data_IF_172336889302
#
_entry.id   IF_172336889302
#
_cell.length_a   1.000
_cell.length_b   1.000
_cell.length_c   1.000
_cell.angle_alpha   90.00
_cell.angle_beta   90.00
_cell.angle_gamma   90.00
#
_symmetry.space_group_name_H-M   'P 1'
#
loop_
_entity.id
_entity.type
_entity.pdbx_description
1 polymer ?
#
# COMPACT_ATOMS: atom_id res chain seq x y z
N UNK A 1 -0.37 -9.22 9.04
CA UNK A 1 -1.39 -9.26 7.48
C UNK A 1 -0.49 -10.98 7.06
N UNK A 2 -1.61 -11.85 7.49
CA UNK A 2 -1.24 -13.54 6.97
C UNK A 2 -1.52 -13.53 5.23
N UNK A 3 -0.57 -14.20 4.82
CA UNK A 3 -0.20 -14.74 3.47
C UNK A 3 -1.57 -15.54 3.24
N UNK A 4 -2.33 -16.03 4.03
CA UNK A 4 -3.44 -16.96 3.44
C UNK A 4 -4.57 -16.73 3.77
N UNK A 5 -4.99 -15.52 3.18
CA UNK A 5 -6.23 -14.58 2.79
C UNK A 5 -5.58 -14.34 1.46
N UNK A 6 -4.18 -14.68 0.56
CA UNK A 6 -4.26 -14.69 -0.70
C UNK A 6 -5.11 -15.60 -1.25
N UNK A 7 -5.79 -15.15 -2.66
CA UNK A 7 -6.63 -16.00 -3.17
C UNK A 7 -5.78 -16.30 -4.51
N UNK A 8 -5.44 -17.98 -4.01
CA UNK A 8 -4.69 -18.91 -4.43
C UNK A 8 -4.36 -18.88 -6.37
N UNK A 9 -5.69 -19.10 -6.66
CA UNK A 9 -6.15 -19.25 -7.74
C UNK A 9 -7.64 -18.17 -8.72
N UNK A 10 -7.22 -17.41 -9.22
CA UNK A 10 -8.05 -16.71 -10.11
C UNK A 10 -8.34 -17.28 -11.41
N UNK A 11 -9.87 -17.62 -11.56
CA UNK A 11 -10.02 -17.99 -12.43
C UNK A 11 -10.12 -16.40 -14.05
N UNK A 12 -9.47 -17.15 -15.37
CA UNK A 12 -9.78 -15.87 -16.19
C UNK A 12 -10.98 -14.81 -16.22
N UNK A 13 -12.45 -15.83 -16.10
CA UNK A 13 -13.47 -15.16 -16.73
C UNK A 13 -14.04 -14.35 -14.93
N UNK A 14 -13.58 -15.06 -14.44
CA UNK A 14 -13.53 -13.78 -13.44
C UNK A 14 -12.61 -12.12 -13.06
N UNK A 15 -11.38 -12.34 -13.57
CA UNK A 15 -10.29 -11.59 -13.50
C UNK A 15 -11.00 -10.62 -14.68
N UNK A 16 -11.45 -11.26 -15.90
CA UNK A 16 -12.09 -10.44 -17.71
C UNK A 16 -13.42 -9.74 -16.68
N UNK A 17 -14.41 -10.56 -16.00
CA UNK A 17 -15.46 -9.34 -15.62
C UNK A 17 -14.95 -8.49 -14.43
N UNK A 18 -13.68 -8.30 -13.45
CA UNK A 18 -13.49 -7.20 -12.63
C UNK A 18 -12.83 -6.29 -13.64
N UNK A 19 -11.84 -6.38 -14.53
CA UNK A 19 -11.51 -5.74 -15.62
C UNK A 19 -12.68 -4.94 -16.45
N UNK A 20 -13.95 -5.62 -16.68
CA UNK A 20 -14.69 -5.29 -17.90
C UNK A 20 -15.40 -4.42 -17.34
N UNK A 21 -16.04 -4.24 -15.96
CA UNK A 21 -16.53 -3.60 -15.47
C UNK A 21 -16.11 -2.61 -14.37
N UNK A 22 -14.43 -2.65 -13.69
CA UNK A 22 -14.13 -2.25 -12.99
C UNK A 22 -13.09 -0.98 -13.40
N UNK A 23 -13.09 -0.90 -14.38
CA UNK A 23 -11.51 -0.42 -15.08
C UNK A 23 -11.65 1.04 -15.45
N UNK A 24 -12.91 1.59 -15.07
CA UNK A 24 -13.66 3.28 -15.27
C UNK A 24 -13.66 3.53 -13.82
N UNK A 25 -13.49 2.47 -13.11
CA UNK A 25 -14.04 2.92 -11.44
C UNK A 25 -12.87 2.28 -10.43
N UNK A 26 -12.14 0.95 -10.50
CA UNK A 26 -10.91 0.99 -10.48
C UNK A 26 -9.96 1.51 -10.33
N UNK A 27 -9.26 2.07 -9.48
CA UNK A 27 -7.88 3.04 -9.72
C UNK A 27 -6.87 2.13 -9.39
N UNK A 28 -6.83 1.75 -8.41
CA UNK A 28 -5.42 0.45 -7.87
C UNK A 28 -6.24 -0.84 -7.74
N UNK A 29 -5.57 -1.88 -7.72
CA UNK A 29 -6.13 -3.40 -7.27
C UNK A 29 -4.64 -3.83 -6.56
N UNK A 30 -4.51 -4.10 -5.61
CA UNK A 30 -3.05 -4.43 -4.68
C UNK A 30 -3.34 -6.57 -4.96
N UNK A 31 -2.34 -7.05 -5.75
CA UNK A 31 -2.07 -8.42 -5.63
C UNK A 31 -1.23 -8.79 -5.46
N UNK A 32 -0.68 -10.34 -5.14
CA UNK A 32 0.44 -10.99 -5.18
C UNK A 32 0.99 -11.48 -6.58
N UNK A 33 1.73 -10.55 -7.49
CA UNK A 33 2.49 -10.90 -9.03
C UNK A 33 2.92 -12.31 -9.13
N UNK A 34 3.20 -12.92 -8.00
CA UNK A 34 3.59 -14.49 -8.32
C UNK A 34 2.69 -15.17 -7.78
N UNK A 35 1.10 -15.27 -7.58
CA UNK A 35 0.46 -15.88 -7.61
C UNK A 35 -0.46 -15.92 -9.33
N UNK A 36 -0.56 -14.99 -10.16
CA UNK A 36 -1.17 -14.69 -11.08
C UNK A 36 -0.05 -15.45 -12.60
N UNK A 37 -0.53 -15.80 -13.48
CA UNK A 37 -0.29 -16.58 -14.60
C UNK A 37 0.88 -14.65 -15.54
N UNK A 38 1.27 -15.21 -16.28
CA UNK A 38 2.01 -14.34 -17.27
C UNK A 38 0.54 -13.63 -18.04
N UNK A 39 -0.47 -14.33 -18.68
CA UNK A 39 -1.64 -14.04 -19.45
C UNK A 39 -2.72 -12.95 -18.72
N UNK A 40 -2.74 -13.25 -17.09
CA UNK A 40 -3.45 -12.81 -16.14
C UNK A 40 -2.88 -11.41 -16.01
N UNK A 41 -1.42 -11.74 -15.66
CA UNK A 41 -0.82 -10.29 -15.20
C UNK A 41 -0.92 -9.41 -16.48
N UNK A 42 -0.48 -9.45 -17.96
CA UNK A 42 -0.84 -9.02 -19.21
C UNK A 42 -1.84 -8.19 -18.92
N UNK A 43 -2.80 -8.87 -19.27
CA UNK A 43 -4.43 -8.81 -18.96
C UNK A 43 -4.94 -7.58 -17.65
N UNK A 44 -3.88 -7.37 -16.58
CA UNK A 44 -4.57 -6.46 -15.51
C UNK A 44 -3.61 -5.12 -15.85
N UNK A 45 -2.22 -4.85 -16.52
CA UNK A 45 -1.34 -4.25 -16.74
C UNK A 45 -1.75 -3.62 -17.91
N UNK A 46 -2.75 -4.20 -18.83
CA UNK A 46 -3.04 -3.53 -20.02
C UNK A 46 -4.61 -2.75 -19.94
N UNK A 47 -5.11 -2.95 -18.52
CA UNK A 47 -6.53 -3.05 -18.11
C UNK A 47 -6.49 -1.13 -18.27
N UNK A 48 -5.11 -0.64 -17.66
CA UNK A 48 -5.03 0.65 -17.50
C UNK A 48 -4.91 0.75 -16.10
N UNK A 49 -5.80 -0.10 -14.48
CA UNK A 49 -5.77 -0.01 -13.42
C UNK A 49 -4.27 -0.37 -13.02
N UNK A 50 -3.88 0.59 -12.03
CA UNK A 50 -2.64 0.53 -11.18
C UNK A 50 -2.76 -0.97 -10.38
N UNK A 51 -1.70 -1.40 -10.53
CA UNK A 51 -1.19 -2.46 -10.15
C UNK A 51 -0.42 -2.50 -9.18
N UNK A 52 -0.86 -2.86 -7.37
CA UNK A 52 0.12 -2.66 -6.35
C UNK A 52 0.34 -3.78 -6.20
N UNK A 53 1.55 -4.61 -6.22
CA UNK A 53 2.34 -5.29 -5.21
C UNK A 53 2.51 -5.65 -3.70
N UNK A 54 1.75 -6.53 -3.10
CA UNK A 54 1.41 -6.67 -2.02
C UNK A 54 1.04 -8.06 -1.26
N UNK A 55 0.97 -8.04 0.18
CA UNK A 55 0.44 -9.61 0.27
C UNK A 55 1.84 -10.88 0.18
N UNK A 56 2.79 -10.59 -0.26
CA UNK A 56 3.42 -10.66 -1.21
C UNK A 56 4.92 -11.61 -0.78
N UNK A 57 5.18 -12.55 -1.07
CA UNK A 57 6.56 -13.82 -0.83
C UNK A 57 7.36 -13.73 -1.98
N UNK A 58 7.17 -12.64 -2.85
CA UNK A 58 8.48 -12.57 -3.28
C UNK A 58 9.72 -12.04 -3.25
N UNK A 59 11.01 -13.08 -3.83
CA UNK A 59 12.33 -12.97 -3.65
C UNK A 59 12.58 -11.34 -4.35
N UNK A 60 13.70 -10.82 -3.80
CA UNK A 60 14.48 -9.47 -5.05
C UNK A 60 14.12 -9.84 -6.25
N UNK A 61 14.56 -10.74 -7.07
CA UNK A 61 14.79 -11.25 -8.47
C UNK A 61 13.10 -11.08 -9.17
N UNK A 62 12.51 -11.84 -8.40
CA UNK A 62 11.08 -11.45 -8.80
C UNK A 62 10.44 -10.10 -8.72
N UNK A 63 10.44 -9.59 -7.93
CA UNK A 63 10.55 -8.08 -7.77
C UNK A 63 10.54 -7.30 -8.81
N UNK A 64 11.97 -7.20 -8.95
CA UNK A 64 12.75 -6.69 -10.35
C UNK A 64 11.68 -7.20 -11.21
N UNK A 65 11.71 -8.51 -11.23
CA UNK A 65 11.04 -8.48 -13.11
C UNK A 65 10.15 -8.07 -13.02
N UNK A 66 8.90 -7.78 -11.76
CA UNK A 66 7.38 -7.51 -11.92
C UNK A 66 7.53 -5.85 -12.18
N UNK A 67 8.74 -5.21 -11.63
CA UNK A 67 8.68 -4.00 -11.71
C UNK A 67 9.48 -3.56 -13.08
N UNK A 68 9.87 -4.51 -13.49
CA UNK A 68 9.98 -4.27 -15.15
C UNK A 68 9.02 -4.40 -16.15
N UNK A 69 8.14 -5.04 -15.76
CA UNK A 69 6.75 -5.57 -16.54
C UNK A 69 5.85 -3.89 -16.18
N UNK A 70 5.83 -3.29 -15.15
CA UNK A 70 5.11 -2.17 -14.99
C UNK A 70 4.49 -2.39 -13.91
N UNK A 71 4.77 -2.79 -13.36
CA UNK A 71 4.24 -2.60 -11.65
C UNK A 71 5.14 -1.57 -11.22
N UNK A 72 4.66 -0.88 -10.51
CA UNK A 72 5.07 0.84 -10.22
C UNK A 72 4.82 0.92 -8.33
N UNK A 73 3.95 0.24 -7.88
CA UNK A 73 2.95 0.23 -6.36
C UNK A 73 3.50 -0.92 -5.55
N UNK A 74 3.91 -0.69 -4.40
CA UNK A 74 3.93 -1.38 -3.35
C UNK A 74 2.74 -1.25 -2.24
N UNK A 75 2.13 -2.01 -1.75
CA UNK A 75 1.07 -1.79 -0.89
C UNK A 75 1.99 -2.00 0.45
N UNK A 76 1.88 -1.07 1.80
CA UNK A 76 1.87 -0.59 2.89
C UNK A 76 3.10 -1.43 3.20
N UNK A 77 4.40 -0.80 2.90
CA UNK A 77 5.58 -0.85 2.50
C UNK A 77 6.37 -1.95 4.14
N UNK A 78 6.78 -2.78 4.21
CA UNK A 78 7.57 -3.89 5.01
C UNK A 78 6.24 -4.23 5.71
N UNK A 79 5.21 -4.58 5.64
CA UNK A 79 4.01 -5.10 5.85
C UNK A 79 3.02 -5.97 4.86
N UNK A 80 3.07 -7.50 5.09
CA UNK A 80 3.21 -8.94 4.18
C UNK A 80 3.87 -8.87 3.22
N UNK A 81 5.05 -8.48 3.47
CA UNK A 81 6.42 -8.88 2.44
C UNK A 81 7.30 -9.34 2.95
N UNK A 82 8.46 -9.72 1.85
CA UNK A 82 9.59 -10.22 2.02
C UNK A 82 10.24 -9.01 2.74
N UNK A 83 11.06 -9.12 3.66
CA UNK A 83 12.03 -8.13 4.26
C UNK A 83 13.18 -7.89 4.19
N UNK A 84 13.89 -6.85 4.35
CA UNK A 84 15.14 -6.75 4.01
C UNK A 84 16.01 -7.60 4.61
N UNK A 85 16.81 -8.17 3.78
CA UNK A 85 17.85 -8.72 4.47
C UNK A 85 19.03 -8.57 3.28
N UNK A 86 20.16 -8.79 3.85
CA UNK A 86 21.63 -8.41 3.36
C UNK A 86 22.57 -9.74 2.50
N UNK A 87 21.49 -10.83 2.59
CA UNK A 87 21.53 -11.80 1.63
C UNK A 87 20.32 -12.18 0.73
N UNK A 88 19.26 -11.90 0.92
CA UNK A 88 18.06 -11.66 0.43
C UNK A 88 17.41 -10.04 1.22
N UNK A 89 17.53 -9.40 -0.21
CA UNK A 89 16.64 -8.13 0.27
C UNK A 89 15.44 -8.39 0.34
N UNK A 90 14.66 -9.33 -0.84
CA UNK A 90 13.66 -9.12 -0.58
C UNK A 90 12.81 -8.11 -1.42
N UNK A 91 11.43 -8.50 -1.32
CA UNK A 91 10.61 -7.13 -2.10
C UNK A 91 10.67 -5.58 -1.58
N UNK A 92 11.44 -5.47 0.14
CA UNK A 92 11.31 -4.14 0.76
C UNK A 92 12.50 -3.93 0.07
N UNK A 93 13.41 -4.49 0.04
CA UNK A 93 14.73 -4.27 -0.67
C UNK A 93 14.93 -3.85 -2.66
N UNK A 94 13.78 -4.46 -3.19
CA UNK A 94 13.80 -3.99 -4.33
C UNK A 94 13.10 -3.06 -4.72
N UNK A 95 11.76 -2.71 -3.83
CA UNK A 95 11.33 -1.53 -3.61
C UNK A 95 12.23 -0.26 -3.29
N UNK A 96 12.97 -0.19 -2.28
CA UNK A 96 13.99 0.46 -2.18
C UNK A 96 15.04 1.16 -3.54
N UNK A 97 15.89 -0.12 -3.69
CA UNK A 97 16.53 -0.07 -4.94
C UNK A 97 15.87 0.82 -6.59
N UNK A 98 14.49 0.59 -6.70
CA UNK A 98 14.10 1.06 -7.34
C UNK A 98 13.18 2.32 -7.64
N UNK A 99 13.91 3.41 -7.86
CA UNK A 99 13.73 4.54 -8.21
C UNK A 99 12.09 5.47 -8.25
N UNK A 100 11.56 4.51 -9.51
CA UNK A 100 10.11 4.61 -10.01
C UNK A 100 9.04 4.07 -9.40
N UNK A 101 9.55 3.22 -8.32
CA UNK A 101 7.88 2.10 -7.41
C UNK A 101 7.97 3.11 -6.26
N UNK A 102 6.61 3.33 -5.96
CA UNK A 102 6.11 4.11 -4.77
C UNK A 102 6.00 3.18 -4.10
N UNK A 103 5.90 3.92 -2.60
CA UNK A 103 6.33 2.88 -1.23
C UNK A 103 5.16 3.83 -0.35
N UNK A 104 3.92 3.41 -0.41
CA UNK A 104 3.16 3.98 0.63
C UNK A 104 3.06 3.16 2.26
N UNK A 105 3.08 3.57 3.10
CA UNK A 105 3.58 3.69 4.72
C UNK A 105 2.15 4.00 5.30
N UNK A 106 1.98 2.70 6.21
CA UNK A 106 0.97 3.30 7.32
C UNK A 106 1.93 3.80 8.66
N UNK A 107 2.15 5.03 8.98
CA UNK A 107 2.57 5.89 9.80
C UNK A 107 2.14 6.09 11.39
N UNK A 108 1.90 4.97 12.20
CA UNK A 108 0.83 4.89 13.14
C UNK A 108 2.19 4.67 14.39
N UNK A 109 3.11 4.14 13.61
CA UNK A 109 4.17 3.57 15.37
C UNK A 109 3.98 2.42 15.60
N UNK A 110 2.94 1.40 15.09
CA UNK A 110 2.91 0.22 15.40
C UNK A 110 3.37 -0.58 13.74
N UNK A 111 2.80 -0.42 12.71
CA UNK A 111 2.62 -1.11 11.22
C UNK A 111 4.27 -0.82 10.88
N UNK A 112 5.11 0.78 11.71
CA UNK A 112 6.17 0.84 11.28
C UNK A 112 6.99 1.68 12.43
N UNK A 113 8.25 1.45 12.88
CA UNK A 113 8.63 1.71 13.50
C UNK A 113 8.84 3.47 12.97
N UNK A 114 9.20 4.32 13.89
CA UNK A 114 9.22 5.85 13.17
C UNK A 114 10.98 5.80 12.40
N UNK A 115 11.92 5.31 13.06
CA UNK A 115 13.49 5.12 12.34
C UNK A 115 13.18 4.59 11.21
N UNK A 116 12.37 3.20 10.78
CA UNK A 116 12.51 2.68 9.48
C UNK A 116 11.85 3.47 8.51
N UNK A 117 10.85 4.04 9.06
CA UNK A 117 9.84 5.32 8.38
C UNK A 117 10.87 6.36 7.78
N UNK A 118 11.77 6.92 8.39
CA UNK A 118 12.36 8.30 8.54
C UNK A 118 13.81 7.52 7.31
N UNK A 119 14.41 5.95 7.51
CA UNK A 119 15.20 6.09 6.44
C UNK A 119 13.93 5.12 5.07
N UNK A 120 13.39 4.62 5.18
CA UNK A 120 12.16 4.27 3.75
C UNK A 120 12.14 6.03 3.34
N UNK A 121 11.94 6.83 3.78
CA UNK A 121 11.66 8.28 3.57
C UNK A 121 12.63 8.85 2.88
N UNK A 122 13.97 8.48 2.95
CA UNK A 122 15.24 9.03 2.79
C UNK A 122 15.44 8.60 1.36
N UNK A 123 15.16 7.06 1.04
CA UNK A 123 15.25 6.21 0.02
C UNK A 123 14.51 6.65 -1.38
N UNK A 124 13.07 6.95 -0.92
CA UNK A 124 11.84 6.86 -1.72
C UNK A 124 11.44 8.42 -2.24
N UNK A 125 11.86 9.17 -1.13
CA UNK A 125 11.56 10.79 -1.09
C UNK A 125 9.95 11.11 -1.81
N UNK A 126 9.83 11.80 -2.77
CA UNK A 126 9.15 12.09 -4.06
C UNK A 126 7.76 10.34 -3.87
N UNK A 127 8.32 9.44 -4.11
CA UNK A 127 7.98 8.30 -3.63
C UNK A 127 7.41 7.50 -2.67
N UNK A 128 7.98 7.96 -1.87
CA UNK A 128 7.04 7.75 -0.27
C UNK A 128 5.71 8.21 -0.05
N UNK A 129 4.85 8.07 -0.03
CA UNK A 129 3.66 8.32 0.95
C UNK A 129 2.61 7.63 1.38
N UNK A 130 1.84 8.53 2.45
CA UNK A 130 0.86 7.95 3.16
C UNK A 130 -0.45 7.16 3.27
N UNK A 131 -0.53 6.18 3.97
CA UNK A 131 -2.08 5.34 3.64
C UNK A 131 -2.23 5.09 5.26
N UNK A 132 -3.80 4.90 5.76
CA UNK A 132 -4.12 4.41 6.92
C UNK A 132 -4.16 2.74 6.94
N UNK A 133 -4.83 2.65 5.76
CA UNK A 133 -5.08 1.37 5.92
C UNK A 133 -6.22 0.89 7.01
N UNK A 134 -7.04 1.87 7.52
CA UNK A 134 -7.85 1.94 8.42
C UNK A 134 -8.83 0.99 8.77
N UNK A 135 -9.47 -0.05 9.43
CA UNK A 135 -10.70 -0.76 9.35
C UNK A 135 -11.73 0.50 9.30
N UNK A 136 -12.90 -0.67 9.23
CA UNK A 136 -14.26 -0.40 9.31
C UNK A 136 -14.73 0.01 10.56
N UNK A 137 -13.92 -0.05 11.67
CA UNK A 137 -14.35 -0.60 13.47
C UNK A 137 -13.74 0.68 14.15
N UNK A 138 -12.68 1.61 13.32
CA UNK A 138 -13.00 3.03 13.82
C UNK A 138 -12.78 3.41 15.42
N UNK A 139 -12.03 2.51 16.00
CA UNK A 139 -11.45 2.44 17.20
C UNK A 139 -13.10 2.21 18.26
N UNK A 140 -13.77 1.89 18.01
CA UNK A 140 -15.26 1.88 18.13
C UNK A 140 -15.49 0.86 18.69
N UNK A 141 -15.11 -0.27 18.47
CA UNK A 141 -15.85 -1.70 18.21
C UNK A 141 -14.51 -2.61 19.13
N UNK A 142 -14.70 -3.03 20.35
CA UNK A 142 -13.85 -3.79 21.15
C UNK A 142 -13.56 -5.34 20.31
N UNK A 143 -14.27 -5.57 19.87
CA UNK A 143 -14.23 -6.73 19.71
C UNK A 143 -14.90 -7.54 17.90
N UNK A 144 -14.40 -8.12 17.25
CA UNK A 144 -15.37 -8.13 15.84
C UNK A 144 -15.06 -9.10 15.45
N UNK A 145 -16.04 -9.78 14.81
CA UNK A 145 -16.09 -11.66 13.95
C UNK A 145 -16.46 -11.37 12.82
N UNK A 146 -15.91 -11.50 12.04
CA UNK A 146 -16.92 -12.01 10.66
C UNK A 146 -15.93 -12.84 9.60
N UNK A 147 -17.00 -14.11 9.47
CA UNK A 147 -16.20 -15.20 9.06
C UNK A 147 -14.55 -15.59 9.39
N UNK A 148 -13.76 -15.19 8.97
CA UNK A 148 -12.06 -15.63 9.20
C UNK A 148 -11.59 -14.29 9.52
N UNK A 149 -12.38 -13.26 9.84
CA UNK A 149 -11.88 -11.97 10.07
C UNK A 149 -12.21 -11.63 11.49
N UNK A 150 -11.36 -11.77 12.46
CA UNK A 150 -10.98 -11.54 13.62
C UNK A 150 -9.95 -10.13 14.05
N UNK A 151 -10.89 -9.63 15.31
CA UNK A 151 -9.92 -8.03 15.53
C UNK A 151 -10.38 -7.68 16.93
N UNK A 152 -9.54 -7.29 17.17
CA UNK A 152 -9.75 -7.32 19.18
C UNK A 152 -9.05 -5.96 19.75
N UNK A 153 -9.38 -4.66 19.81
CA UNK A 153 -8.90 -3.42 20.02
C UNK A 153 -7.87 -3.43 21.19
N UNK A 154 -6.68 -3.67 21.39
CA UNK A 154 -5.59 -3.56 22.69
C UNK A 154 -4.79 -2.33 22.41
N UNK A 155 -4.81 -1.52 23.14
CA UNK A 155 -3.72 -0.31 23.00
C UNK A 155 -4.31 0.62 22.30
N UNK A 156 -5.08 0.49 21.18
CA UNK A 156 -5.27 1.30 20.41
C UNK A 156 -5.46 1.17 18.85
N UNK A 157 -4.75 -0.33 19.00
CA UNK A 157 -4.43 -1.04 17.64
C UNK A 157 -5.38 -2.33 18.00
N UNK A 158 -5.71 -2.54 16.68
CA UNK A 158 -6.53 -3.99 16.06
C UNK A 158 -5.59 -4.90 16.16
N UNK A 159 -6.06 -6.57 16.95
CA UNK A 159 -4.86 -7.97 17.00
C UNK A 159 -5.70 -8.70 16.35
N UNK A 160 -5.56 -9.97 15.59
CA UNK A 160 -6.19 -10.81 15.90
C UNK A 160 -6.08 -11.59 16.98
N UNK A 161 -6.07 -12.71 16.82
CA UNK A 161 -6.32 -14.46 17.87
C UNK A 161 -4.56 -14.78 18.11
N UNK A 162 -3.78 -14.70 17.09
CA UNK A 162 -2.36 -14.63 16.76
C UNK A 162 -1.79 -13.80 17.52
N UNK A 163 -2.48 -12.55 17.33
CA UNK A 163 -1.17 -11.67 18.08
C UNK A 163 -1.17 -10.25 16.89
N UNK A 164 -1.24 -10.60 15.65
CA UNK A 164 -0.95 -9.96 14.93
C UNK A 164 -1.48 -8.79 14.71
N UNK A 165 -0.96 -7.48 13.60
CA UNK A 165 -1.85 -6.22 13.70
C UNK A 165 -3.16 -6.44 12.60
N UNK A 166 -4.59 -6.76 13.00
CA UNK A 166 -5.73 -6.27 11.82
C UNK A 166 -6.02 -4.97 11.43
N UNK A 167 -5.33 -4.90 10.72
CA UNK A 167 -4.99 -3.07 9.87
C UNK A 167 -4.83 -2.20 10.95
N UNK A 168 -4.90 -1.00 10.65
CA UNK A 168 -4.77 -0.36 11.13
C UNK A 168 -5.90 0.76 11.97
N UNK A 169 -5.85 1.75 12.91
CA UNK A 169 -7.09 2.45 13.22
C UNK A 169 -6.24 4.27 12.96
N UNK A 170 -5.83 4.46 12.59
CA UNK A 170 -5.10 5.87 12.11
C UNK A 170 -5.56 6.25 11.35
N UNK A 171 -6.47 8.05 11.76
CA UNK A 171 -6.63 8.72 10.76
C UNK A 171 -5.53 9.33 9.64
N UNK A 172 -6.37 9.78 8.39
CA UNK A 172 -4.78 10.33 7.36
C UNK A 172 -4.74 11.74 8.31
N UNK A 173 -5.81 11.80 8.91
CA UNK A 173 -4.62 13.40 9.67
C UNK A 173 -3.86 13.38 10.76
N UNK A 174 -3.92 12.34 11.84
CA UNK A 174 -3.07 11.34 12.24
C UNK A 174 -1.62 11.06 11.36
N UNK A 175 -1.36 10.42 10.39
CA UNK A 175 -0.82 10.12 9.72
C UNK A 175 0.22 11.01 9.56
N UNK A 176 -0.39 12.55 8.47
CA UNK A 176 0.33 13.67 8.40
C UNK A 176 0.69 14.36 9.68
N UNK A 177 0.17 14.28 10.99
CA UNK A 177 1.17 14.64 12.01
C UNK A 177 1.90 14.14 12.47
N UNK A 178 1.94 12.92 12.73
CA UNK A 178 2.90 11.26 12.51
C UNK A 178 4.08 12.06 11.89
N UNK A 179 4.11 12.22 10.19
CA UNK A 179 5.29 12.53 9.46
C UNK A 179 5.82 13.80 9.81
N UNK A 180 4.87 15.09 10.11
CA UNK A 180 5.72 15.76 10.67
C UNK A 180 6.61 15.67 11.77
N UNK A 181 5.69 14.96 12.49
CA UNK A 181 6.70 15.10 14.06
C UNK A 181 7.75 14.31 14.12
N UNK A 182 7.68 13.21 13.17
CA UNK A 182 9.07 12.02 13.51
C UNK A 182 9.85 11.97 11.83
N UNK A 183 9.54 12.21 11.01
CA UNK A 183 10.16 12.56 9.55
C UNK A 183 11.37 13.24 9.77
N UNK A 184 11.07 14.11 10.48
CA UNK A 184 12.16 15.34 9.99
C UNK A 184 11.22 16.48 8.76
N UNK A 185 10.48 16.30 8.31
CA UNK A 185 9.98 17.29 6.85
C UNK A 185 9.50 18.39 7.79
N UNK A 186 9.13 19.12 6.48
CA UNK A 186 7.55 20.28 6.45
C UNK A 186 6.34 19.88 7.28
N UNK A 187 5.22 20.57 7.31
CA UNK A 187 4.23 20.78 7.43
C UNK A 187 3.60 20.63 5.70
N UNK A 188 4.31 21.29 4.98
CA UNK A 188 3.95 20.80 3.34
C UNK A 188 4.12 20.11 2.96
N UNK A 189 5.24 19.15 3.28
CA UNK A 189 5.90 17.78 2.59
C UNK A 189 4.98 16.67 3.41
N UNK A 190 4.69 16.85 4.43
CA UNK A 190 3.74 16.10 5.25
C UNK A 190 2.14 15.94 4.57
N UNK A 191 1.66 16.87 4.20
CA UNK A 191 0.38 16.69 3.48
C UNK A 191 0.99 16.49 2.11
N UNK A 192 1.74 17.15 1.02
CA UNK A 192 2.22 15.92 -0.17
C UNK A 192 1.86 14.81 0.34
N UNK A 193 2.55 14.19 1.19
CA UNK A 193 2.58 12.71 1.13
C UNK A 193 1.15 12.24 0.92
N UNK A 194 -0.18 12.82 1.95
CA UNK A 194 -1.56 12.85 1.82
C UNK A 194 -2.07 12.62 0.47
N UNK A 195 -1.56 13.80 0.08
CA UNK A 195 -2.56 14.28 -1.49
C UNK A 195 -2.03 14.50 -2.98
N UNK A 196 -0.81 14.78 -3.57
CA UNK A 196 0.02 14.77 -4.59
C UNK A 196 0.85 13.86 -5.03
N UNK A 197 1.27 12.84 -3.99
CA UNK A 197 2.41 12.33 -3.90
C UNK A 197 1.43 11.03 -4.16
N UNK A 198 0.18 10.62 -3.65
CA UNK A 198 -0.66 9.61 -3.70
C UNK A 198 -1.35 9.78 -5.05
N UNK A 199 -1.79 10.74 -5.63
CA UNK A 199 -2.44 11.66 -6.65
C UNK A 199 -1.55 10.45 -7.81
N UNK A 200 -0.01 10.87 -7.41
CA UNK A 200 0.81 10.99 -9.15
C UNK A 200 0.98 9.15 -8.31
N UNK A 201 0.59 8.56 -7.74
CA UNK A 201 0.76 7.16 -7.54
C UNK A 201 -0.35 6.75 -7.89
N UNK A 202 -1.23 6.89 -8.39
CA UNK A 202 -2.61 6.19 -8.99
C UNK A 202 -2.70 7.14 -10.24
N UNK A 203 -2.00 7.60 -10.96
CA UNK A 203 -2.00 8.43 -11.83
C UNK A 203 -3.03 9.52 -12.55
N UNK A 204 -3.52 10.15 -11.15
CA UNK A 204 -4.72 11.19 -11.12
C UNK A 204 -4.23 12.57 -10.63
N UNK A 205 -2.92 12.74 -10.74
CA UNK A 205 -2.04 13.92 -10.43
C UNK A 205 -2.48 15.32 -11.63
N UNK A 206 -2.90 15.02 -12.34
CA UNK A 206 -3.94 16.35 -13.62
C UNK A 206 -5.25 16.59 -13.18
N UNK A 207 -5.87 15.23 -12.33
CA UNK A 207 -7.19 15.92 -11.27
C UNK A 207 -7.31 16.33 -10.38
N UNK A 208 -6.58 15.16 -9.06
CA UNK A 208 -6.82 15.51 -7.95
C UNK A 208 -5.36 15.97 -7.05
N UNK A 209 -5.48 16.33 -5.83
CA UNK A 209 -4.33 15.99 -5.06
C UNK A 209 -3.42 17.65 -4.62
N UNK A 210 -4.54 18.43 -5.61
CA UNK A 210 -3.51 19.98 -5.49
C UNK A 210 -4.57 21.25 -5.56
N UNK A 211 -4.20 22.15 -4.92
CA UNK A 211 -5.24 23.34 -4.92
C UNK A 211 -4.84 24.00 -6.20
N UNK A 212 -5.42 24.08 -7.20
CA UNK A 212 -5.11 24.56 -8.67
C UNK A 212 -6.96 24.76 -9.77
N UNK A 213 -6.58 26.01 -10.29
CA UNK A 213 -7.58 26.35 -11.16
C UNK A 213 -8.24 24.84 -11.89
N UNK A 214 -9.19 24.64 -12.42
CA UNK A 214 -9.70 23.53 -12.79
C UNK A 214 -9.30 22.20 -12.18
N UNK A 215 -9.52 21.94 -10.79
CA UNK A 215 -9.13 21.13 -9.77
C UNK A 215 -10.57 20.79 -9.15
N UNK A 216 -11.11 19.63 -8.77
CA UNK A 216 -12.02 19.45 -7.60
C UNK A 216 -11.69 20.04 -6.20
N UNK A 217 -13.19 21.18 -5.84
CA UNK A 217 -12.45 21.69 -4.53
C UNK A 217 -13.18 20.34 -3.55
N UNK A 218 -12.33 19.42 -3.19
CA UNK A 218 -11.97 18.62 -2.30
C UNK A 218 -10.77 18.63 -1.39
N UNK A 219 -11.21 19.30 -0.42
CA UNK A 219 -10.57 20.11 1.07
C UNK A 219 -10.83 18.87 2.26
#
# INVERSE_FOLDING_TARGET
DDVKYLLKEKFNTELEEIIRYGKDVIKVITIAPECFSEEQLDMLLESGIVISAGHSTMTYNQAQYYFSKGIHLVTHLFNAMTQFGHREPGLVGATFENESVYAPIILDGAHCDYAAARLAYKLKKDKFFLISDATFLGRKIQNFKWDNFEAHLENGFYRNDEGNLAGATISMEEAVQNAYQNLNVSVDEAIKMATSQVASAIKMDNEIGKIKSGFPANF
#
